data_IF_989691049539
#
_entry.id   IF_989691049539
#
_cell.length_a   1.000
_cell.length_b   1.000
_cell.length_c   1.000
_cell.angle_alpha   90.00
_cell.angle_beta   90.00
_cell.angle_gamma   90.00
#
_symmetry.space_group_name_H-M   'P 1'
#
loop_
_entity.id
_entity.type
_entity.pdbx_description
1 polymer ?
#
# COMPACT_ATOMS: atom_id res chain seq x y z
N UNK A 1 -13.54 4.11 -4.53
CA UNK A 1 -13.43 5.24 -3.34
C UNK A 1 -14.29 5.91 -2.84
N UNK A 2 -15.32 7.09 -4.43
CA UNK A 2 -15.53 8.32 -4.99
C UNK A 2 -17.30 7.34 -3.58
N UNK A 3 -17.79 6.57 -4.21
CA UNK A 3 -19.20 5.74 -3.82
C UNK A 3 -19.09 5.25 -2.34
N UNK A 4 -17.75 4.87 -2.16
CA UNK A 4 -17.81 4.48 -0.36
C UNK A 4 -17.89 5.60 0.41
N UNK A 5 -17.11 6.72 -0.65
CA UNK A 5 -17.10 8.02 0.38
C UNK A 5 -18.57 8.59 0.74
N UNK A 6 -19.57 8.39 -0.65
CA UNK A 6 -21.24 9.04 -0.51
C UNK A 6 -21.96 7.90 0.44
N UNK A 7 -21.43 6.83 0.39
CA UNK A 7 -22.32 5.60 1.40
C UNK A 7 -21.85 6.24 2.58
N UNK A 8 -20.48 6.56 2.92
CA UNK A 8 -20.05 6.78 4.92
C UNK A 8 -20.84 7.66 5.12
N UNK A 9 -21.01 9.45 3.99
CA UNK A 9 -21.49 10.70 4.63
C UNK A 9 -23.27 10.48 4.82
N UNK A 10 -23.54 9.52 3.48
CA UNK A 10 -25.29 9.26 3.80
C UNK A 10 -25.42 8.51 4.93
N UNK A 11 -24.94 7.43 5.41
CA UNK A 11 -24.93 6.78 6.54
C UNK A 11 -24.77 7.53 7.90
N UNK A 12 -23.84 8.91 7.76
CA UNK A 12 -23.83 9.67 8.89
C UNK A 12 -24.98 10.79 9.03
N UNK A 13 -25.89 10.56 8.19
CA UNK A 13 -27.26 11.41 7.85
C UNK A 13 -27.28 12.60 7.12
N UNK A 14 -26.08 12.89 6.44
CA UNK A 14 -25.98 14.11 5.81
C UNK A 14 -27.07 14.33 4.06
N UNK A 15 -27.44 15.11 4.58
CA UNK A 15 -28.38 15.48 3.05
C UNK A 15 -28.04 14.81 1.77
N UNK A 16 -28.18 14.40 0.78
CA UNK A 16 -27.59 14.28 -0.46
C UNK A 16 -27.14 15.44 -1.19
N UNK A 17 -27.42 16.63 -1.38
CA UNK A 17 -27.06 17.91 -2.13
C UNK A 17 -25.63 18.50 -1.32
N UNK A 18 -25.96 17.98 -0.12
CA UNK A 18 -24.54 18.37 0.85
C UNK A 18 -23.44 17.55 0.46
N UNK A 19 -23.52 15.92 0.28
CA UNK A 19 -23.00 15.05 0.24
C UNK A 19 -22.62 15.17 -1.20
N UNK A 20 -22.97 15.01 -2.33
CA UNK A 20 -22.36 15.59 -3.38
C UNK A 20 -21.74 16.56 -3.88
N UNK A 21 -21.68 18.18 -3.30
CA UNK A 21 -21.16 18.76 -2.99
C UNK A 21 -19.71 18.49 -2.64
N UNK A 22 -19.76 18.22 -1.25
CA UNK A 22 -18.37 17.66 -0.62
C UNK A 22 -18.05 16.81 -1.46
N UNK A 23 -18.20 15.48 -2.16
CA UNK A 23 -17.75 14.79 -3.05
C UNK A 23 -16.60 15.77 -4.12
N UNK A 24 -17.46 16.68 -4.88
CA UNK A 24 -17.40 17.25 -5.93
C UNK A 24 -16.06 18.12 -5.83
N UNK A 25 -15.99 18.43 -4.26
CA UNK A 25 -14.83 19.34 -4.02
C UNK A 25 -13.76 18.38 -3.42
N UNK A 26 -13.71 17.30 -3.36
CA UNK A 26 -12.78 16.72 -2.90
C UNK A 26 -12.39 15.48 -4.87
N UNK A 27 -13.03 15.30 -5.80
CA UNK A 27 -12.99 14.65 -6.35
C UNK A 27 -11.64 15.25 -7.74
N UNK A 28 -11.15 16.50 -7.38
CA UNK A 28 -9.51 16.67 -7.96
C UNK A 28 -8.46 16.45 -7.34
N UNK A 29 -8.63 16.42 -5.50
CA UNK A 29 -7.67 15.90 -5.03
C UNK A 29 -7.76 14.51 -5.09
N UNK A 30 -8.63 13.70 -4.75
CA UNK A 30 -8.29 12.16 -5.42
C UNK A 30 -8.26 11.62 -6.86
N UNK A 31 -8.48 12.96 -7.77
CA UNK A 31 -7.64 12.69 -9.11
C UNK A 31 -6.34 12.51 -8.97
N UNK A 32 -5.64 13.61 -8.48
CA UNK A 32 -4.46 13.63 -8.03
C UNK A 32 -3.40 12.53 -7.41
N UNK A 33 -3.92 12.83 -6.24
CA UNK A 33 -3.35 11.62 -5.54
C UNK A 33 -3.33 10.12 -6.16
N UNK A 34 -4.49 9.89 -7.18
CA UNK A 34 -4.65 8.77 -8.03
C UNK A 34 -3.56 8.64 -8.61
N UNK A 35 -3.30 9.86 -9.77
CA UNK A 35 -2.21 9.98 -10.73
C UNK A 35 -0.67 10.22 -9.90
N UNK A 36 -0.68 10.60 -9.09
CA UNK A 36 0.91 10.56 -8.10
C UNK A 36 0.84 9.09 -8.16
N UNK A 37 -0.32 8.12 -7.40
CA UNK A 37 0.11 6.73 -7.15
C UNK A 37 0.49 6.02 -8.03
N UNK A 38 -0.48 6.64 -9.44
CA UNK A 38 0.05 5.34 -10.75
C UNK A 38 1.32 5.79 -10.88
N UNK A 39 1.55 7.24 -11.16
CA UNK A 39 2.93 7.23 -11.39
C UNK A 39 4.38 6.37 -10.61
N UNK A 40 3.90 6.82 -9.42
CA UNK A 40 4.87 6.31 -8.35
C UNK A 40 4.94 4.84 -8.84
N UNK A 41 4.01 4.07 -8.72
CA UNK A 41 3.72 2.17 -9.43
C UNK A 41 4.95 2.60 -10.58
N UNK A 42 4.74 2.68 -11.22
CA UNK A 42 4.93 2.76 -12.88
C UNK A 42 6.72 3.05 -13.61
N UNK A 43 6.81 4.14 -12.26
CA UNK A 43 8.19 4.23 -11.73
C UNK A 43 9.03 3.23 -11.35
N UNK A 44 8.44 2.57 -9.95
CA UNK A 44 8.69 1.84 -8.70
C UNK A 44 8.54 0.19 -10.08
N UNK A 45 8.14 0.11 -10.97
CA UNK A 45 8.16 -1.03 -11.62
C UNK A 45 9.09 -0.86 -12.41
N UNK A 46 9.59 -0.13 -13.34
CA UNK A 46 10.47 0.28 -13.95
C UNK A 46 11.89 0.06 -13.36
N UNK A 47 12.03 0.23 -12.45
CA UNK A 47 13.49 0.65 -11.79
C UNK A 47 13.50 -1.01 -11.45
N UNK A 48 12.16 -1.96 -10.73
CA UNK A 48 12.63 -3.27 -10.15
C UNK A 48 12.66 -4.32 -11.73
N UNK A 49 12.27 -3.20 -12.85
CA UNK A 49 13.14 -4.17 -14.09
C UNK A 49 14.38 -3.70 -14.18
N UNK A 50 14.77 -2.69 -14.39
CA UNK A 50 16.48 -2.26 -15.08
C UNK A 50 17.18 -2.76 -13.83
N UNK A 51 16.58 -3.21 -12.21
CA UNK A 51 18.03 -3.64 -11.99
C UNK A 51 17.83 -4.84 -11.17
N UNK A 52 17.15 -5.69 -12.13
CA UNK A 52 16.96 -6.94 -12.02
C UNK A 52 16.14 -7.51 -10.53
N UNK A 53 15.50 -6.47 -9.76
CA UNK A 53 15.51 -6.72 -8.50
C UNK A 53 13.49 -7.73 -8.43
N UNK A 54 13.98 -9.17 -7.90
CA UNK A 54 13.26 -10.08 -8.22
C UNK A 54 12.82 -10.46 -6.36
N UNK A 55 11.46 -10.92 -6.35
CA UNK A 55 11.21 -11.38 -5.59
C UNK A 55 11.31 -13.38 -5.26
N UNK A 56 12.28 -13.64 -4.47
CA UNK A 56 12.66 -15.23 -4.72
C UNK A 56 11.40 -15.78 -3.72
N UNK A 57 11.00 -17.27 -4.15
CA UNK A 57 10.53 -17.80 -3.16
C UNK A 57 10.42 -18.02 -2.03
N UNK A 58 11.78 -17.77 -1.70
CA UNK A 58 12.48 -18.24 0.19
C UNK A 58 11.90 -17.00 0.56
N UNK A 59 12.04 -15.84 -0.08
CA UNK A 59 12.09 -14.47 0.83
C UNK A 59 10.32 -14.02 1.21
N UNK A 60 9.65 -15.00 -0.16
CA UNK A 60 8.04 -15.44 -0.01
C UNK A 60 7.57 -15.85 1.04
N UNK A 61 8.18 -17.11 1.28
CA UNK A 61 8.11 -18.09 2.51
C UNK A 61 8.36 -17.50 3.83
N UNK A 62 9.42 -16.14 3.76
CA UNK A 62 9.96 -15.59 5.16
C UNK A 62 8.65 -14.37 5.55
N UNK A 63 8.14 -13.85 4.10
CA UNK A 63 7.44 -12.82 4.64
C UNK A 63 6.14 -13.56 4.98
N UNK A 64 5.53 -14.62 4.22
CA UNK A 64 4.49 -15.54 4.90
C UNK A 64 4.59 -15.95 6.49
N UNK A 65 5.86 -16.03 6.53
CA UNK A 65 6.09 -16.09 8.49
C UNK A 65 5.90 -15.00 9.00
N UNK A 66 6.34 -13.67 8.84
CA UNK A 66 6.09 -12.55 9.31
C UNK A 66 4.88 -12.35 9.51
N UNK A 67 4.43 -12.13 8.12
CA UNK A 67 2.49 -11.82 7.91
C UNK A 67 1.90 -13.05 9.31
N UNK A 68 2.24 -14.45 9.53
CA UNK A 68 1.58 -14.77 10.14
C UNK A 68 1.48 -14.21 11.71
N UNK A 69 2.91 -14.31 11.66
CA UNK A 69 3.43 -13.78 13.33
C UNK A 69 2.87 -12.41 13.77
N UNK A 70 2.72 -11.26 12.37
CA UNK A 70 2.33 -10.13 12.82
C UNK A 70 1.10 -9.81 12.96
N UNK A 71 0.05 -11.10 12.26
CA UNK A 71 -1.29 -10.96 11.95
C UNK A 71 -2.58 -11.05 13.50
N UNK A 72 -1.41 -11.54 14.44
CA UNK A 72 -2.55 -11.69 15.57
C UNK A 72 -3.25 -12.77 15.42
N UNK A 73 -3.93 -13.38 14.64
CA UNK A 73 -4.70 -13.98 14.48
C UNK A 73 -4.48 -15.42 14.01
N UNK A 74 -5.53 -16.62 14.61
CA UNK A 74 -5.24 -18.00 14.71
C UNK A 74 -4.97 -18.42 12.99
N UNK A 75 -3.37 -18.94 12.82
CA UNK A 75 -3.22 -19.11 11.56
C UNK A 75 -4.23 -20.43 11.22
N UNK A 76 -5.28 -20.91 12.13
CA UNK A 76 -6.27 -21.43 11.19
C UNK A 76 -7.29 -20.83 10.49
N UNK A 77 -7.65 -19.28 11.41
CA UNK A 77 -8.59 -18.44 10.94
C UNK A 77 -7.91 -17.95 9.63
N UNK A 78 -6.45 -17.78 9.65
CA UNK A 78 -5.74 -17.35 8.54
C UNK A 78 -5.84 -18.06 7.41
N UNK A 79 -5.77 -19.25 7.75
CA UNK A 79 -5.88 -20.64 6.49
C UNK A 79 -7.38 -20.64 5.42
N UNK A 80 -8.17 -20.15 6.48
CA UNK A 80 -9.72 -20.28 6.04
C UNK A 80 -9.90 -18.93 5.56
N UNK A 81 -9.33 -17.40 5.92
CA UNK A 81 -9.76 -16.54 5.12
C UNK A 81 -9.33 -16.45 3.47
N UNK A 82 -8.03 -17.38 3.81
CA UNK A 82 -7.47 -17.12 2.27
C UNK A 82 -7.84 -18.31 1.25
N UNK A 83 -8.45 -19.21 1.74
CA UNK A 83 -8.99 -20.69 1.25
C UNK A 83 -9.36 -20.60 -0.02
N UNK A 84 -8.92 -20.88 -1.17
CA UNK A 84 -9.54 -20.32 -2.63
C UNK A 84 -8.80 -18.78 -3.16
N UNK A 85 -8.06 -18.49 -2.14
CA UNK A 85 -7.86 -17.09 -2.63
C UNK A 85 -5.91 -17.21 -2.30
N UNK A 86 -5.46 -18.40 -2.89
CA UNK A 86 -3.96 -18.76 -2.43
C UNK A 86 -3.58 -17.69 -3.18
N UNK A 87 -3.31 -17.64 -4.56
CA UNK A 87 -2.74 -17.03 -5.49
C UNK A 87 -3.22 -15.21 -5.38
N UNK A 88 -3.88 -14.75 -4.59
CA UNK A 88 -4.07 -13.23 -4.29
C UNK A 88 -2.92 -12.94 -3.41
N UNK A 89 -3.13 -13.63 -2.31
CA UNK A 89 -2.09 -14.29 -1.21
C UNK A 89 -0.60 -13.39 -1.69
N UNK A 90 -0.44 -15.10 -2.51
CA UNK A 90 1.25 -15.18 -2.75
C UNK A 90 1.34 -13.93 -3.83
N UNK A 91 0.63 -13.38 -4.47
CA UNK A 91 0.87 -11.59 -5.19
C UNK A 91 1.10 -10.88 -4.35
N UNK A 92 -0.11 -10.77 -3.41
CA UNK A 92 0.45 -9.67 -2.24
C UNK A 92 1.86 -9.59 -1.68
N UNK A 93 2.34 -11.17 -1.13
CA UNK A 93 3.18 -11.36 -0.26
C UNK A 93 4.66 -11.00 -1.28
N UNK A 94 4.24 -11.66 -2.65
CA UNK A 94 5.39 -11.29 -3.66
C UNK A 94 5.67 -9.57 -3.66
N UNK A 95 4.27 -9.22 -3.76
CA UNK A 95 4.76 -7.50 -4.11
C UNK A 95 5.34 -6.37 -2.86
N UNK A 96 4.99 -7.30 -1.45
CA UNK A 96 5.65 -6.63 -0.32
C UNK A 96 7.04 -6.69 -0.30
N UNK A 97 7.71 -8.14 -0.81
CA UNK A 97 9.03 -8.63 -0.33
C UNK A 97 9.62 -7.62 -1.95
N UNK A 98 9.02 -7.12 -2.90
CA UNK A 98 9.23 -6.58 -4.54
C UNK A 98 9.64 -5.55 -3.58
N UNK A 99 8.78 -4.49 -3.27
CA UNK A 99 8.68 -3.65 -2.21
C UNK A 99 9.92 -3.04 -1.28
N UNK A 100 9.97 -3.76 -0.32
CA UNK A 100 11.11 -3.83 0.51
C UNK A 100 12.41 -3.84 -0.13
N UNK A 101 12.86 -4.50 -0.90
CA UNK A 101 13.90 -4.50 -2.05
C UNK A 101 14.20 -3.61 -2.54
N UNK A 102 13.62 -3.17 -3.02
CA UNK A 102 13.43 -1.75 -3.52
C UNK A 102 13.77 -0.60 -3.12
N UNK A 103 12.99 -0.45 -1.92
CA UNK A 103 13.42 0.85 -0.74
C UNK A 103 14.96 0.55 -0.61
N UNK A 104 15.04 -0.88 0.12
CA UNK A 104 15.96 -1.00 0.69
C UNK A 104 17.79 -0.71 -0.14
N UNK A 105 17.21 -0.91 -1.90
CA UNK A 105 18.01 -0.35 -2.89
C UNK A 105 17.99 0.79 -3.04
N UNK A 106 17.18 1.67 -2.96
CA UNK A 106 17.07 2.86 -3.38
C UNK A 106 17.97 4.07 -2.19
N UNK A 107 17.64 3.23 -1.05
CA UNK A 107 17.95 4.04 0.55
C UNK A 107 19.32 3.86 -0.07
N UNK A 108 19.92 2.93 -0.18
CA UNK A 108 21.13 2.72 -0.62
C UNK A 108 22.26 3.42 -1.56
N UNK A 109 21.41 3.86 -2.29
CA UNK A 109 21.85 4.81 -3.58
C UNK A 109 21.47 6.61 -2.84
N UNK A 110 20.55 6.45 -1.85
CA UNK A 110 20.16 7.76 -1.31
C UNK A 110 21.80 8.94 -0.80
N UNK A 111 21.47 9.82 -0.95
CA UNK A 111 21.95 10.75 -0.29
C UNK A 111 21.75 11.38 0.91
N UNK A 112 22.15 11.38 2.18
CA UNK A 112 21.69 12.05 3.19
C UNK A 112 22.39 13.32 3.89
N UNK A 113 21.09 14.26 3.94
CA UNK A 113 21.30 15.42 4.65
C UNK A 113 21.07 15.58 6.47
N UNK A 114 22.36 15.25 6.95
CA UNK A 114 21.57 15.49 8.60
C UNK A 114 21.50 16.54 9.37
N UNK A 115 19.81 17.48 9.61
CA UNK A 115 19.53 17.69 9.85
C UNK A 115 19.48 17.63 11.60
N UNK A 116 20.35 18.44 12.08
CA UNK A 116 19.90 18.43 13.90
C UNK A 116 18.50 19.46 14.00
N UNK A 117 17.86 18.74 14.67
CA UNK A 117 16.54 19.27 15.28
C UNK A 117 16.81 19.28 16.33
N UNK A 118 17.33 21.08 16.64
CA UNK A 118 17.02 21.58 17.80
C UNK A 118 15.62 21.87 18.30
N UNK A 119 15.45 20.57 19.54
CA UNK A 119 13.55 20.90 20.67
C UNK A 119 13.91 22.22 20.98
N UNK A 120 12.48 22.95 20.83
CA UNK A 120 12.19 24.17 21.33
C UNK A 120 11.73 23.96 22.68
N UNK A 121 12.61 25.09 23.78
CA UNK A 121 11.97 24.50 24.59
C UNK A 121 10.88 25.25 25.50
#
# INVERSE_FOLDING_TARGET
MVQNMKSRYRSQGLDADMVDKMVAASEEKIAEDALQTVKNTLILEYIAEREEITATQDEINEELRKFVAQSGQDPQALREYFQGREMELQEMLQNQVLMDKLIDHLLEKATYTEKVVEAES
#
